data_IF_054976953584
#
_entry.id   IF_054976953584
#
_cell.length_a   1.000
_cell.length_b   1.000
_cell.length_c   1.000
_cell.angle_alpha   90.00
_cell.angle_beta   90.00
_cell.angle_gamma   90.00
#
_symmetry.space_group_name_H-M   'P 1'
#
loop_
_entity.id
_entity.type
_entity.pdbx_description
1 polymer ?
#
# COMPACT_ATOMS: atom_id res chain seq x y z
N UNK A 1 15.46 -3.96 -12.58
CA UNK A 1 13.71 -3.99 -11.97
C UNK A 1 13.29 -5.29 -11.32
N UNK A 2 13.71 -6.47 -11.53
CA UNK A 2 13.89 -7.53 -10.48
C UNK A 2 14.58 -6.51 -8.84
N UNK A 3 15.35 -6.68 -8.72
CA UNK A 3 16.12 -6.23 -7.57
C UNK A 3 15.94 -4.95 -6.95
N UNK A 4 15.52 -4.05 -7.57
CA UNK A 4 14.36 -2.63 -7.02
C UNK A 4 13.31 -3.33 -6.66
N UNK A 5 12.57 -3.97 -7.15
CA UNK A 5 11.57 -4.73 -6.87
C UNK A 5 11.11 -5.33 -5.16
N UNK A 6 12.92 -6.20 -5.23
CA UNK A 6 13.10 -6.97 -3.79
C UNK A 6 13.31 -6.21 -2.85
N UNK A 7 14.24 -4.85 -3.36
CA UNK A 7 14.70 -4.02 -2.01
C UNK A 7 13.51 -3.36 -1.92
N UNK A 8 12.27 -2.77 -2.46
CA UNK A 8 11.15 -1.82 -2.15
C UNK A 8 10.32 -2.80 -1.18
N UNK A 9 10.09 -4.63 -1.38
CA UNK A 9 9.29 -5.11 -0.76
C UNK A 9 10.30 -5.05 1.08
N UNK A 10 11.58 -5.24 1.02
CA UNK A 10 12.41 -5.48 2.30
C UNK A 10 11.78 -3.90 3.03
N UNK A 11 12.36 -3.06 1.92
CA UNK A 11 12.07 -1.35 2.92
C UNK A 11 10.67 -1.53 3.35
N UNK A 12 9.61 -2.17 2.53
CA UNK A 12 8.40 -1.96 2.91
C UNK A 12 7.88 -2.73 4.62
N UNK A 13 8.28 -3.68 4.42
CA UNK A 13 8.16 -4.76 5.77
C UNK A 13 8.93 -4.13 6.52
N UNK A 14 10.18 -3.44 6.18
CA UNK A 14 10.76 -2.71 8.14
C UNK A 14 10.20 -1.51 8.23
N UNK A 15 9.29 -0.64 7.59
CA UNK A 15 8.90 0.61 7.61
C UNK A 15 7.24 -0.24 8.63
N UNK A 16 6.71 -1.52 7.97
CA UNK A 16 5.52 -1.90 8.57
C UNK A 16 5.81 -1.76 10.16
N UNK A 17 6.71 -2.64 10.30
CA UNK A 17 7.13 -3.35 11.61
C UNK A 17 7.39 -1.93 12.73
N UNK A 18 7.46 -0.83 11.95
CA UNK A 18 7.45 0.55 13.26
C UNK A 18 6.37 1.43 13.27
N UNK A 19 5.15 0.48 12.90
CA UNK A 19 3.41 0.84 13.45
C UNK A 19 3.54 0.72 14.75
N UNK A 20 4.17 -0.39 15.19
CA UNK A 20 3.91 -0.35 17.39
C UNK A 20 4.63 0.54 17.56
N UNK A 21 5.51 1.40 17.07
CA UNK A 21 6.21 2.39 18.15
C UNK A 21 5.77 3.54 17.63
N UNK A 22 5.14 4.05 19.14
CA UNK A 22 4.66 5.76 19.40
C UNK A 22 5.32 6.28 18.54
N UNK A 23 5.03 7.42 17.96
CA UNK A 23 5.12 8.70 16.77
C UNK A 23 4.84 8.05 15.57
N UNK A 24 5.04 9.18 14.77
CA UNK A 24 4.27 9.64 13.34
C UNK A 24 5.47 8.97 12.25
N UNK A 25 6.26 7.74 12.89
CA UNK A 25 7.62 7.86 12.05
C UNK A 25 7.14 6.69 10.53
N UNK A 26 5.61 5.46 11.31
CA UNK A 26 5.28 5.01 10.26
C UNK A 26 4.06 5.79 9.11
N UNK A 27 3.07 6.36 10.31
CA UNK A 27 2.31 7.36 9.35
C UNK A 27 3.23 8.26 8.55
N UNK A 28 4.37 8.75 8.35
CA UNK A 28 5.49 9.84 7.71
C UNK A 28 6.14 9.08 6.72
N UNK A 29 6.26 7.57 6.78
CA UNK A 29 7.52 7.27 5.66
C UNK A 29 6.52 6.21 4.72
N UNK A 30 5.34 5.52 5.42
CA UNK A 30 4.94 4.51 4.63
C UNK A 30 4.11 5.10 3.21
N UNK A 31 2.81 6.11 3.61
CA UNK A 31 2.95 6.83 2.00
C UNK A 31 3.89 7.04 1.08
N UNK A 32 5.25 7.91 1.61
CA UNK A 32 6.38 8.20 0.85
C UNK A 32 6.59 6.53 -0.12
N UNK A 33 6.89 5.70 0.51
CA UNK A 33 7.07 4.18 0.40
C UNK A 33 5.87 3.71 -0.66
N UNK A 34 4.94 3.78 -0.03
CA UNK A 34 3.50 3.69 -1.27
C UNK A 34 3.94 4.72 -2.82
N UNK A 35 4.35 6.11 -2.77
CA UNK A 35 4.95 6.67 -3.55
C UNK A 35 6.06 6.06 -4.27
N UNK A 36 7.19 5.83 -3.86
CA UNK A 36 8.05 4.75 -4.08
C UNK A 36 7.89 3.65 -5.14
N UNK A 37 6.16 3.10 -4.71
CA UNK A 37 5.96 2.08 -5.96
C UNK A 37 4.93 2.53 -6.97
N UNK A 38 4.97 3.81 -6.69
CA UNK A 38 4.14 4.54 -8.55
C UNK A 38 2.58 4.77 -7.31
N UNK A 39 2.40 3.96 -6.46
CA UNK A 39 1.04 4.47 -6.11
C UNK A 39 0.87 6.23 -5.46
N UNK A 40 -0.46 7.17 -6.64
CA UNK A 40 -0.31 8.45 -6.12
C UNK A 40 -0.91 8.63 -4.86
N UNK A 41 -0.42 8.96 -4.00
CA UNK A 41 -0.95 9.40 -2.57
C UNK A 41 -0.13 10.44 -2.10
N UNK A 42 -0.91 11.69 -1.23
CA UNK A 42 -0.41 12.66 -0.15
C UNK A 42 0.40 11.97 0.64
N UNK A 43 1.84 12.68 0.71
CA UNK A 43 2.79 12.22 1.82
C UNK A 43 2.55 13.50 2.77
N UNK A 44 1.90 14.26 2.96
CA UNK A 44 1.91 15.47 3.74
C UNK A 44 0.80 15.24 4.60
N UNK A 45 1.29 15.37 5.98
CA UNK A 45 0.37 15.05 7.27
C UNK A 45 -0.81 15.86 7.12
N UNK A 46 -2.19 15.91 7.09
CA UNK A 46 -3.22 17.18 7.20
C UNK A 46 -3.50 16.99 8.29
N UNK A 47 -3.80 17.92 8.92
CA UNK A 47 -4.83 17.46 10.13
C UNK A 47 -4.62 17.02 11.40
N UNK A 48 -3.11 16.87 11.97
CA UNK A 48 -2.72 16.00 13.32
C UNK A 48 -2.58 14.65 12.76
N UNK A 49 -2.62 14.50 12.01
CA UNK A 49 -1.82 12.76 11.44
C UNK A 49 -3.04 11.91 11.31
N UNK A 50 -4.07 12.28 10.59
CA UNK A 50 -5.56 11.22 10.78
C UNK A 50 -5.55 10.49 9.12
N UNK A 51 -4.09 10.30 8.45
CA UNK A 51 -3.74 9.72 7.53
C UNK A 51 -3.19 8.44 7.99
N UNK A 52 -3.83 7.27 7.92
CA UNK A 52 -3.59 6.22 8.49
C UNK A 52 -3.68 4.89 7.07
N UNK A 53 -2.79 3.84 6.76
CA UNK A 53 -3.00 2.92 6.23
C UNK A 53 -2.84 2.06 6.77
N UNK A 54 -3.39 0.75 7.39
CA UNK A 54 -2.95 -0.14 8.04
C UNK A 54 -2.41 -1.20 7.40
N UNK A 55 -0.38 -1.96 8.26
CA UNK A 55 0.42 -2.50 7.68
C UNK A 55 -0.33 -3.96 7.30
N UNK A 56 -1.07 -4.00 7.88
CA UNK A 56 -2.13 -5.49 6.63
C UNK A 56 -3.22 -4.89 5.52
N UNK A 57 -3.15 -4.05 5.25
CA UNK A 57 -3.82 -3.90 4.27
C UNK A 57 -3.20 -4.26 2.92
N UNK A 58 -3.34 -4.17 2.07
CA UNK A 58 -2.88 -5.42 0.70
C UNK A 58 -3.47 -4.43 -0.56
N UNK A 59 -1.86 -4.02 -1.30
CA UNK A 59 -2.32 -3.43 -2.65
C UNK A 59 -1.28 -4.20 -3.55
N UNK A 60 -2.36 -4.59 -4.34
CA UNK A 60 -2.49 -5.92 -5.49
C UNK A 60 -0.87 -5.20 -6.71
N UNK A 61 -0.33 -6.14 -6.88
CA UNK A 61 1.29 -5.32 -7.64
C UNK A 61 1.02 -5.63 -8.94
N UNK A 62 -0.05 -5.88 -9.80
CA UNK A 62 0.22 -5.49 -10.73
C UNK A 62 0.66 -3.94 -11.95
N UNK A 63 -0.43 -3.53 -10.83
CA UNK A 63 0.00 -2.04 -12.09
C UNK A 63 -0.62 -0.69 -10.65
N UNK A 64 0.39 -0.88 -9.88
CA UNK A 64 0.30 0.76 -8.79
C UNK A 64 -0.16 1.84 -9.29
N UNK A 65 0.55 2.24 -10.44
CA UNK A 65 0.26 3.61 -10.89
C UNK A 65 -1.47 3.92 -11.50
N UNK A 66 -2.52 2.86 -10.91
CA UNK A 66 -3.64 2.91 -11.22
C UNK A 66 -4.39 3.60 -10.32
N UNK A 67 -3.40 3.45 -8.79
CA UNK A 67 -4.01 3.98 -7.55
C UNK A 67 -4.17 5.38 -6.73
N UNK A 68 -5.12 6.38 -6.76
CA UNK A 68 -4.62 7.18 -6.21
C UNK A 68 -5.82 7.29 -4.99
N UNK A 69 -5.40 7.77 -3.89
CA UNK A 69 -5.19 7.89 -2.68
C UNK A 69 -5.45 9.55 -2.28
N UNK A 70 -6.66 10.43 -2.24
CA UNK A 70 -6.57 11.24 -1.54
C UNK A 70 -6.07 11.63 0.03
N UNK A 71 -5.43 13.23 0.31
CA UNK A 71 -5.50 13.65 1.89
C UNK A 71 -6.46 13.12 2.63
N UNK A 72 -6.29 12.96 4.04
CA UNK A 72 -7.21 12.96 5.05
C UNK A 72 -7.46 11.34 4.96
N UNK A 73 -6.95 10.39 4.15
CA UNK A 73 -7.96 8.98 4.25
C UNK A 73 -7.41 8.08 4.92
N UNK A 74 -8.23 6.97 6.00
CA UNK A 74 -7.41 6.01 6.81
C UNK A 74 -7.91 4.86 5.80
N UNK A 75 -7.14 3.91 5.88
CA UNK A 75 -7.63 2.48 5.27
C UNK A 75 -7.50 2.03 6.13
N UNK A 76 -8.34 0.89 6.83
CA UNK A 76 -8.02 0.20 7.95
C UNK A 76 -7.84 -0.99 7.22
N UNK A 77 -7.55 -2.19 8.98
CA UNK A 77 -7.02 -3.74 8.48
C UNK A 77 -6.93 -4.39 7.79
N UNK A 78 -6.28 -5.09 6.80
CA UNK A 78 -7.19 -6.36 6.24
C UNK A 78 -7.81 -6.16 4.67
N UNK A 79 -7.89 -4.61 4.65
CA UNK A 79 -8.58 -4.61 2.98
C UNK A 79 -7.49 -4.75 2.20
N UNK A 80 -8.50 -5.22 1.23
CA UNK A 80 -7.39 -5.66 -0.12
C UNK A 80 -7.96 -4.76 -1.74
N UNK A 81 -6.84 -4.13 -2.24
CA UNK A 81 -7.21 -3.13 -3.21
C UNK A 81 -6.52 -3.98 -4.62
N UNK A 82 -6.98 -4.00 -5.31
CA UNK A 82 -6.88 -5.21 -6.82
C UNK A 82 -6.66 -4.04 -7.45
N UNK A 83 -5.14 -4.24 -8.63
CA UNK A 83 -5.20 -3.43 -9.94
C UNK A 83 -5.74 -4.03 -10.73
N UNK A 84 -6.21 -5.23 -11.30
CA UNK A 84 -6.53 -6.18 -11.96
C UNK A 84 -7.52 -6.74 -11.48
N UNK A 85 -8.50 -7.58 -12.39
CA UNK A 85 -9.52 -7.95 -12.93
C UNK A 85 -9.67 -9.54 -11.93
N UNK A 86 -9.76 -9.57 -10.40
CA UNK A 86 -10.48 -10.76 -9.73
C UNK A 86 -12.06 -11.32 -10.43
N UNK A 87 -11.36 -11.65 -11.54
CA UNK A 87 -12.55 -12.83 -12.56
C UNK A 87 -12.74 -13.74 -11.34
N UNK A 88 -13.37 -14.45 -10.68
CA UNK A 88 -13.64 -15.88 -10.70
C UNK A 88 -13.93 -16.45 -11.93
N UNK A 89 -14.32 -16.20 -13.10
CA UNK A 89 -14.49 -16.74 -14.02
C UNK A 89 -12.94 -17.20 -14.90
N UNK A 90 -11.90 -16.53 -14.76
CA UNK A 90 -10.82 -17.16 -15.20
C UNK A 90 -10.08 -17.98 -13.98
N UNK A 91 -10.50 -18.06 -12.97
CA UNK A 91 -10.21 -19.12 -12.02
C UNK A 91 -11.25 -20.32 -12.55
N UNK A 92 -12.36 -20.00 -12.65
CA UNK A 92 -13.15 -21.42 -13.02
C UNK A 92 -12.65 -21.91 -14.41
N UNK A 93 -12.50 -21.25 -15.36
CA UNK A 93 -12.05 -21.37 -16.87
C UNK A 93 -10.89 -22.57 -17.08
N UNK A 94 -10.01 -22.41 -16.06
CA UNK A 94 -8.18 -23.41 -15.83
C UNK A 94 -8.83 -24.34 -15.43
N UNK A 95 -9.57 -24.87 -15.01
CA UNK A 95 -10.50 -26.12 -14.27
C UNK A 95 -10.70 -27.39 -14.86
N UNK A 96 -10.58 -26.91 -16.47
CA UNK A 96 -11.63 -27.62 -17.27
C UNK A 96 -10.22 -28.32 -18.34
#
# INVERSE_FOLDING_TARGET
>A
MFLKKVFLTLLGNLIKMTEKIPGSFYQKNYPKYLKMREIDICTELRGGGQEYIAPSAYFDGANYSMIHIGGGVTISKDVVMLTHDYSIAKAASKGN
#
